data_IF_400267337285
#
_entry.id   IF_400267337285
#
_cell.length_a   1.000
_cell.length_b   1.000
_cell.length_c   1.000
_cell.angle_alpha   90.00
_cell.angle_beta   90.00
_cell.angle_gamma   90.00
#
_symmetry.space_group_name_H-M   'P 1'
#
loop_
_entity.id
_entity.type
_entity.pdbx_description
1 polymer ?
#
# COMPACT_ATOMS: atom_id res chain seq x y z
N UNK A 1 19.76 32.35 -47.35
CA UNK A 1 21.10 31.99 -48.27
C UNK A 1 22.38 32.43 -47.82
N UNK A 2 23.01 31.47 -46.73
CA UNK A 2 24.44 32.06 -46.30
C UNK A 2 24.93 30.75 -46.06
N UNK A 3 25.93 30.05 -46.97
CA UNK A 3 26.76 29.25 -46.55
C UNK A 3 27.83 28.76 -45.69
N UNK A 4 28.31 27.62 -45.74
CA UNK A 4 29.34 27.25 -44.69
C UNK A 4 29.13 26.73 -43.35
N UNK A 5 29.54 25.73 -43.51
CA UNK A 5 29.94 24.95 -42.01
C UNK A 5 30.92 24.02 -42.51
N UNK A 6 32.06 24.22 -42.21
CA UNK A 6 33.23 23.51 -41.52
C UNK A 6 33.28 21.77 -41.69
N UNK A 7 33.64 20.77 -42.67
CA UNK A 7 34.10 19.47 -42.45
C UNK A 7 35.57 19.20 -41.31
N UNK A 8 34.92 18.60 -40.36
CA UNK A 8 36.48 17.30 -39.98
C UNK A 8 35.84 16.63 -38.80
N UNK A 9 36.14 15.30 -38.41
CA UNK A 9 36.80 14.51 -38.89
C UNK A 9 36.37 13.10 -38.51
N UNK A 10 36.47 11.58 -39.30
CA UNK A 10 36.17 10.78 -38.94
C UNK A 10 37.22 9.50 -38.72
N UNK A 11 37.28 8.94 -37.74
CA UNK A 11 37.73 7.43 -38.08
C UNK A 11 39.17 7.30 -37.17
N UNK A 12 39.06 6.81 -35.89
CA UNK A 12 39.31 5.45 -35.90
C UNK A 12 39.26 4.70 -35.10
N UNK A 13 39.43 3.21 -35.72
CA UNK A 13 39.21 1.66 -34.92
C UNK A 13 39.97 1.45 -34.30
N UNK A 14 39.70 0.83 -33.01
CA UNK A 14 40.36 -0.29 -32.69
C UNK A 14 39.60 -1.65 -31.68
N UNK A 15 39.71 -3.10 -32.69
CA UNK A 15 38.91 -3.85 -32.12
C UNK A 15 39.53 -4.90 -31.94
N UNK A 16 39.54 -5.79 -30.65
CA UNK A 16 39.70 -6.99 -30.46
C UNK A 16 40.83 -6.73 -28.61
N UNK A 17 40.52 -7.52 -27.38
CA UNK A 17 40.33 -8.85 -27.23
C UNK A 17 39.22 -9.39 -26.40
N UNK A 18 38.31 -10.15 -25.79
CA UNK A 18 37.97 -10.72 -24.96
C UNK A 18 39.40 -12.28 -24.48
N UNK A 19 39.32 -13.00 -23.01
CA UNK A 19 39.22 -14.03 -22.54
C UNK A 19 38.14 -13.68 -22.01
N UNK A 20 37.43 -15.13 -21.68
CA UNK A 20 36.23 -15.90 -20.59
C UNK A 20 37.53 -16.64 -19.64
N UNK A 21 36.71 -16.65 -18.23
CA UNK A 21 36.64 -17.68 -17.74
C UNK A 21 35.96 -17.76 -16.30
N UNK A 22 34.27 -17.56 -15.70
CA UNK A 22 34.15 -18.58 -14.38
C UNK A 22 34.63 -17.76 -13.15
N UNK A 23 33.67 -17.62 -12.51
CA UNK A 23 33.29 -18.15 -11.00
C UNK A 23 32.16 -18.11 -10.53
N UNK A 24 31.22 -19.21 -10.39
CA UNK A 24 30.07 -19.15 -9.31
C UNK A 24 29.81 -18.50 -8.33
N UNK A 25 28.64 -18.38 -7.09
CA UNK A 25 27.99 -17.44 -6.31
C UNK A 25 27.70 -16.49 -6.97
N UNK A 26 25.97 -16.23 -6.88
CA UNK A 26 25.22 -16.57 -5.75
C UNK A 26 24.26 -16.03 -6.15
N UNK A 27 23.01 -16.73 -5.76
CA UNK A 27 21.68 -16.23 -5.83
C UNK A 27 21.26 -15.35 -4.59
N UNK A 28 19.87 -14.72 -4.68
CA UNK A 28 19.59 -14.57 -3.57
C UNK A 28 19.90 -13.10 -2.89
N UNK A 29 19.90 -11.78 -4.12
CA UNK A 29 20.09 -10.41 -3.50
C UNK A 29 18.96 -9.65 -3.60
N UNK A 30 18.06 -10.63 -3.91
CA UNK A 30 16.46 -9.66 -3.62
C UNK A 30 16.07 -9.72 -2.60
N UNK A 31 15.81 -10.96 -2.44
CA UNK A 31 15.35 -11.00 -1.08
C UNK A 31 15.98 -10.72 0.46
N UNK A 32 17.19 -10.26 0.43
CA UNK A 32 17.70 -9.28 1.54
C UNK A 32 17.66 -8.38 1.56
N UNK A 33 17.07 -7.03 0.63
CA UNK A 33 16.59 -5.43 0.36
C UNK A 33 15.68 -6.07 0.75
N UNK A 34 14.38 -6.77 0.34
CA UNK A 34 12.57 -6.26 0.24
C UNK A 34 12.99 -6.84 2.30
N UNK A 35 13.75 -7.76 2.57
CA UNK A 35 13.30 -7.75 4.28
C UNK A 35 13.85 -7.07 4.64
N UNK A 36 15.00 -6.22 4.11
CA UNK A 36 15.61 -5.04 5.04
C UNK A 36 14.24 -3.44 4.86
N UNK A 37 14.00 -3.63 3.84
CA UNK A 37 13.24 -2.36 3.54
C UNK A 37 11.24 -2.90 4.42
N UNK A 38 10.86 -4.45 4.48
CA UNK A 38 9.95 -4.55 5.48
C UNK A 38 9.93 -4.29 7.00
N UNK A 39 11.28 -4.60 7.51
CA UNK A 39 11.46 -4.07 8.80
C UNK A 39 11.71 -2.71 9.02
N UNK A 40 12.45 -1.61 7.90
CA UNK A 40 12.37 -0.42 8.33
C UNK A 40 10.69 -0.11 8.39
N UNK A 41 9.71 -0.37 7.39
CA UNK A 41 8.51 -0.04 7.83
C UNK A 41 7.58 -0.67 8.57
N UNK A 42 7.92 -1.88 9.19
CA UNK A 42 7.71 -1.91 10.05
C UNK A 42 8.03 -1.49 11.43
N UNK A 43 8.89 -0.78 11.77
CA UNK A 43 9.38 0.01 12.74
C UNK A 43 9.09 1.72 12.64
N UNK A 44 9.03 2.40 11.21
CA UNK A 44 8.55 3.60 10.95
C UNK A 44 6.99 3.54 11.57
N UNK A 45 6.19 2.20 10.81
CA UNK A 45 4.72 1.88 11.56
C UNK A 45 4.49 1.87 13.19
N UNK A 46 5.43 1.15 13.72
CA UNK A 46 5.55 1.30 15.14
C UNK A 46 6.04 2.61 15.54
N UNK A 47 6.25 3.57 15.27
CA UNK A 47 6.81 4.51 15.69
C UNK A 47 5.74 5.41 15.75
N UNK A 48 4.96 5.13 14.26
CA UNK A 48 3.96 6.18 14.15
C UNK A 48 2.36 6.06 14.62
N UNK A 49 2.56 4.56 15.01
CA UNK A 49 0.79 4.60 15.48
C UNK A 49 1.07 4.66 17.23
N UNK A 50 2.07 5.97 17.70
CA UNK A 50 1.62 6.37 19.11
C UNK A 50 0.53 7.13 19.05
N UNK A 51 -0.12 7.64 18.29
CA UNK A 51 -1.67 7.93 18.41
C UNK A 51 -2.13 6.90 18.15
N UNK A 52 -3.18 6.75 19.25
CA UNK A 52 -4.27 5.83 18.37
C UNK A 52 -5.59 6.08 18.10
N UNK A 53 -5.81 6.99 17.04
CA UNK A 53 -6.87 8.11 16.70
C UNK A 53 -8.10 6.62 15.97
N UNK A 54 -7.78 5.55 15.70
CA UNK A 54 -8.65 4.24 16.16
C UNK A 54 -9.25 4.25 17.28
N UNK A 55 -9.11 4.18 18.37
CA UNK A 55 -9.59 3.96 19.35
C UNK A 55 -10.83 4.78 19.96
N UNK A 56 -10.95 5.86 19.11
CA UNK A 56 -11.98 6.75 18.78
C UNK A 56 -13.55 5.92 17.80
N UNK A 57 -12.75 4.72 16.97
CA UNK A 57 -13.43 4.31 16.16
C UNK A 57 -14.48 2.75 16.91
N UNK A 58 -15.78 2.79 16.85
CA UNK A 58 -16.23 1.59 16.68
C UNK A 58 -16.61 0.45 15.74
N UNK A 59 -15.94 -0.75 16.38
CA UNK A 59 -16.33 -1.48 14.89
C UNK A 59 -17.49 -2.24 15.14
N UNK A 60 -18.05 -2.13 13.95
CA UNK A 60 -19.89 -2.90 14.11
C UNK A 60 -19.72 -3.81 13.25
N UNK A 61 -20.34 -5.08 13.57
CA UNK A 61 -20.58 -6.12 12.21
C UNK A 61 -21.70 -5.88 12.01
N UNK A 62 -21.69 -6.09 10.27
CA UNK A 62 -22.88 -6.06 9.65
C UNK A 62 -23.26 -7.42 8.74
N UNK A 63 -24.23 -7.98 8.15
CA UNK A 63 -24.25 -9.23 7.40
C UNK A 63 -24.34 -8.51 6.33
N UNK A 64 -24.22 -9.73 5.50
CA UNK A 64 -23.26 -9.61 3.70
C UNK A 64 -24.68 -9.22 3.23
N UNK A 65 -25.94 -9.44 2.95
CA UNK A 65 -26.78 -8.49 2.87
C UNK A 65 -27.07 -6.97 2.79
N UNK A 66 -26.76 -6.60 3.76
CA UNK A 66 -26.66 -5.11 4.21
C UNK A 66 -25.37 -4.46 3.49
N UNK A 67 -23.87 -5.34 3.65
CA UNK A 67 -22.80 -4.97 3.27
C UNK A 67 -22.50 -5.20 1.87
N UNK A 68 -23.10 -6.19 1.02
CA UNK A 68 -23.39 -6.88 -0.25
C UNK A 68 -21.50 -6.97 -0.40
N UNK A 69 -21.05 -6.64 -1.56
CA UNK A 69 -19.35 -7.23 -1.95
C UNK A 69 -18.18 -5.99 -1.33
N UNK A 70 -18.77 -5.61 -0.27
CA UNK A 70 -17.84 -4.70 0.62
C UNK A 70 -17.24 -5.12 1.48
N UNK A 71 -16.10 -5.88 1.98
CA UNK A 71 -15.81 -6.42 3.28
C UNK A 71 -15.93 -5.56 5.01
N UNK A 72 -15.17 -4.16 4.67
CA UNK A 72 -14.97 -3.39 5.29
C UNK A 72 -15.16 -2.08 5.06
N UNK A 73 -15.78 -0.82 5.60
CA UNK A 73 -15.92 0.47 5.15
C UNK A 73 -16.10 0.90 6.82
N UNK A 74 -15.53 2.21 6.73
CA UNK A 74 -15.48 3.39 7.60
C UNK A 74 -16.31 4.65 7.56
N UNK A 75 -16.92 5.55 8.29
CA UNK A 75 -17.28 6.23 8.57
C UNK A 75 -16.45 7.78 7.51
N UNK A 76 -15.22 7.99 7.23
CA UNK A 76 -14.39 8.74 6.87
C UNK A 76 -14.45 8.91 5.41
N UNK A 77 -14.96 7.52 4.86
CA UNK A 77 -14.77 7.44 3.66
C UNK A 77 -15.81 8.60 2.83
N UNK A 78 -15.15 8.88 1.74
CA UNK A 78 -15.97 10.29 1.05
C UNK A 78 -17.56 9.44 0.36
N UNK A 79 -18.72 10.60 0.53
CA UNK A 79 -19.85 9.57 -0.05
C UNK A 79 -19.98 9.12 -1.35
N UNK A 80 -19.02 10.27 -2.18
CA UNK A 80 -19.37 9.34 -3.80
C UNK A 80 -18.53 7.73 -3.73
N UNK A 81 -17.59 7.53 -2.99
CA UNK A 81 -17.01 6.29 -2.94
C UNK A 81 -18.06 5.41 -2.24
N UNK A 82 -18.91 5.66 -1.70
CA UNK A 82 -19.91 4.65 -1.46
C UNK A 82 -20.81 4.08 -2.09
N UNK A 83 -21.37 3.28 -2.37
CA UNK A 83 -22.56 2.68 -2.85
C UNK A 83 -23.41 3.25 -2.66
N UNK A 84 -24.51 3.80 -3.48
CA UNK A 84 -26.02 4.39 -3.03
C UNK A 84 -26.36 4.02 -1.96
N UNK A 85 -26.79 2.87 -1.86
CA UNK A 85 -27.48 1.82 -0.51
C UNK A 85 -26.98 2.17 0.65
N UNK A 86 -25.47 2.66 0.66
CA UNK A 86 -24.77 2.85 2.16
C UNK A 86 -24.35 4.41 2.28
N UNK A 87 -24.36 5.26 1.22
CA UNK A 87 -24.64 6.61 1.29
C UNK A 87 -24.88 6.88 2.48
N UNK A 88 -24.11 7.94 3.76
CA UNK A 88 -24.85 8.72 5.12
C UNK A 88 -25.05 7.81 6.10
N UNK A 89 -25.28 6.12 5.68
CA UNK A 89 -25.48 5.21 7.00
C UNK A 89 -24.75 5.18 7.79
N UNK A 90 -22.82 4.89 7.63
CA UNK A 90 -22.18 4.92 8.22
C UNK A 90 -21.76 6.33 9.16
N UNK A 91 -21.62 5.93 10.74
CA UNK A 91 -21.42 7.29 11.16
C UNK A 91 -20.01 7.67 11.06
N UNK A 92 -19.61 8.70 11.25
CA UNK A 92 -18.10 9.42 11.10
C UNK A 92 -17.00 8.54 12.12
N UNK A 93 -17.58 7.96 13.29
CA UNK A 93 -16.70 7.26 14.24
C UNK A 93 -17.05 5.60 14.13
N UNK A 94 -17.44 5.05 13.25
CA UNK A 94 -17.84 3.43 12.95
C UNK A 94 -16.96 3.02 11.79
N UNK A 95 -16.17 1.46 11.71
CA UNK A 95 -15.92 1.17 10.76
C UNK A 95 -16.57 -0.22 11.21
N UNK A 96 -17.56 -0.59 9.51
CA UNK A 96 -18.45 -1.52 9.88
C UNK A 96 -17.70 -2.34 8.58
N UNK A 97 -17.73 -3.97 9.31
CA UNK A 97 -16.85 -4.86 9.23
C UNK A 97 -18.29 -6.16 8.54
N UNK A 98 -18.30 -6.89 7.66
CA UNK A 98 -18.74 -7.43 7.16
C UNK A 98 -18.95 -9.05 7.61
N UNK A 99 -20.03 -9.87 8.65
CA UNK A 99 -19.60 -10.85 9.23
C UNK A 99 -19.02 -11.78 9.16
N UNK A 100 -19.08 -12.38 7.92
CA UNK A 100 -18.24 -13.34 7.60
C UNK A 100 -16.72 -13.56 7.76
N UNK A 101 -16.27 -12.10 7.46
CA UNK A 101 -14.93 -11.61 7.61
C UNK A 101 -14.50 -11.50 8.96
N UNK A 102 -15.44 -10.75 9.91
CA UNK A 102 -15.36 -10.83 11.50
C UNK A 102 -15.25 -12.53 12.55
N UNK A 103 -15.93 -13.27 11.55
CA UNK A 103 -16.03 -14.46 12.10
C UNK A 103 -14.66 -15.23 12.03
N UNK A 104 -13.91 -14.90 10.65
CA UNK A 104 -12.36 -15.25 10.39
C UNK A 104 -11.45 -14.44 11.25
N UNK A 105 -10.63 -14.62 12.82
CA UNK A 105 -9.95 -14.16 13.30
C UNK A 105 -8.50 -13.52 12.21
N UNK A 106 -8.10 -14.53 11.31
CA UNK A 106 -7.01 -13.62 10.51
C UNK A 106 -7.40 -12.95 9.57
N UNK A 107 -8.10 -13.18 9.18
CA UNK A 107 -8.86 -12.32 8.35
C UNK A 107 -8.91 -11.24 8.20
N UNK A 108 -9.83 -11.07 9.54
CA UNK A 108 -10.31 -9.79 11.07
C UNK A 108 -9.13 -8.94 10.70
N UNK A 109 -7.88 -9.56 11.35
CA UNK A 109 -6.85 -8.91 11.86
C UNK A 109 -6.37 -7.72 10.75
N UNK A 110 -6.67 -8.75 9.48
CA UNK A 110 -6.00 -8.26 8.30
C UNK A 110 -6.58 -7.14 8.01
N UNK A 111 -8.14 -7.28 8.14
CA UNK A 111 -8.77 -6.07 7.40
C UNK A 111 -8.30 -4.69 8.68
N UNK A 112 -8.64 -5.11 9.67
CA UNK A 112 -8.83 -3.83 10.78
C UNK A 112 -7.53 -3.01 10.48
N UNK A 113 -6.16 -4.10 10.44
CA UNK A 113 -5.38 -3.51 10.54
C UNK A 113 -5.11 -2.38 9.27
N UNK A 114 -5.50 -2.94 7.52
CA UNK A 114 -5.88 -2.09 6.70
C UNK A 114 -6.46 -0.43 7.38
N UNK A 115 -7.88 -0.32 7.74
CA UNK A 115 -9.01 0.26 7.66
C UNK A 115 -7.99 1.11 8.87
N UNK A 116 -7.29 0.62 9.94
CA UNK A 116 -7.02 1.31 10.92
C UNK A 116 -5.46 2.23 10.65
N UNK A 117 -4.60 1.19 9.81
CA UNK A 117 -3.73 2.75 8.58
C UNK A 117 -3.82 3.81 8.11
N UNK A 118 -5.32 3.31 6.91
CA UNK A 118 -6.14 4.20 6.41
C UNK A 118 -6.22 5.22 7.30
N UNK A 119 -7.12 5.08 8.05
CA UNK A 119 -8.05 6.29 9.03
C UNK A 119 -6.61 6.68 9.88
N UNK A 120 -5.58 6.36 9.94
CA UNK A 120 -4.40 7.00 10.67
C UNK A 120 -3.52 8.19 9.93
N UNK A 121 -3.41 7.59 8.75
CA UNK A 121 -3.00 8.44 7.34
C UNK A 121 -4.21 9.43 7.03
N UNK A 122 -5.34 9.20 7.02
CA UNK A 122 -5.89 10.26 6.86
C UNK A 122 -6.44 11.32 7.78
N UNK A 123 -6.20 10.43 9.04
CA UNK A 123 -6.44 11.89 10.29
C UNK A 123 -4.89 12.83 10.79
N UNK A 124 -4.03 11.77 10.64
CA UNK A 124 -2.89 12.13 11.29
C UNK A 124 -2.03 12.89 10.30
N UNK A 125 -2.12 12.39 9.07
CA UNK A 125 -1.25 13.11 7.67
C UNK A 125 -2.36 13.91 6.70
N UNK A 126 -3.38 14.09 7.19
CA UNK A 126 -4.48 14.83 6.01
C UNK A 126 -4.38 14.48 4.92
N UNK A 127 -3.84 12.96 4.33
CA UNK A 127 -4.15 12.69 2.87
C UNK A 127 -5.34 11.98 2.80
N UNK A 128 -5.77 11.79 1.41
CA UNK A 128 -6.90 11.91 1.41
C UNK A 128 -7.16 10.39 1.24
N UNK A 129 -8.69 9.87 1.15
CA UNK A 129 -8.88 8.18 1.24
C UNK A 129 -8.58 7.64 0.36
N UNK A 130 -8.14 8.19 -1.26
CA UNK A 130 -7.25 7.11 -1.96
C UNK A 130 -6.33 6.89 -2.22
N UNK A 131 -5.48 8.48 -1.60
CA UNK A 131 -4.06 7.70 -1.41
C UNK A 131 -4.25 7.06 -0.13
N UNK A 132 -4.60 7.29 1.29
CA UNK A 132 -4.39 6.47 2.24
C UNK A 132 -5.11 4.96 2.06
N UNK A 133 -5.49 5.22 0.99
CA UNK A 133 -5.66 3.57 0.42
C UNK A 133 -5.29 2.59 -0.09
N UNK A 134 -5.04 3.41 -0.97
CA UNK A 134 -3.38 2.57 -2.08
C UNK A 134 -2.17 2.42 -0.39
N UNK A 135 -1.97 2.97 0.12
CA UNK A 135 -1.14 2.93 1.30
C UNK A 135 -1.17 1.49 2.09
N UNK A 136 -2.44 1.88 2.36
CA UNK A 136 -3.43 0.91 3.44
C UNK A 136 -3.11 -0.87 2.97
N UNK A 137 -3.54 -1.01 1.47
CA UNK A 137 -3.32 -2.10 0.16
C UNK A 137 -1.85 -2.75 0.16
N UNK A 138 -0.86 -1.74 0.20
CA UNK A 138 0.44 -2.18 0.10
C UNK A 138 1.24 -2.01 1.72
N UNK A 139 0.70 -1.70 2.71
CA UNK A 139 0.81 -2.76 3.85
C UNK A 139 0.21 -3.67 3.99
N UNK A 140 -0.90 -4.23 3.92
CA UNK A 140 -1.62 -5.37 3.72
C UNK A 140 -0.89 -6.45 2.92
N UNK A 141 -0.53 -6.33 1.81
CA UNK A 141 0.50 -6.77 0.88
C UNK A 141 1.95 -7.13 1.79
N UNK A 142 2.49 -6.47 2.36
CA UNK A 142 3.83 -6.55 3.06
C UNK A 142 3.40 -7.36 3.97
N UNK A 143 2.43 -7.84 4.99
CA UNK A 143 1.89 -8.49 6.27
C UNK A 143 1.62 -9.20 6.11
N UNK A 144 0.52 -9.64 5.05
CA UNK A 144 -0.55 -10.61 5.40
C UNK A 144 -0.68 -11.44 3.98
N UNK A 145 -0.36 -11.02 3.09
CA UNK A 145 0.23 -11.95 1.67
C UNK A 145 1.50 -12.46 1.69
N UNK A 146 1.88 -13.98 1.56
CA UNK A 146 2.84 -14.33 1.35
C UNK A 146 2.49 -14.89 0.01
#
# INVERSE_FOLDING_TARGET
MSDERDEQNKKEDTKESSPEQSSATDGSSSDRLGTTQKAVCQQIIKSVWTHEPWLFFKVVVKSNEEMGDYIALHGLVPQNEFPLHLRYKIPENEIWIRENVYTDPERRKSILAHEYAELDLMISHAISYKEAHEHAEFFEHLFYHD
#
